data_IF_866053042021
#
_entry.id   IF_866053042021
#
_cell.length_a   1.000
_cell.length_b   1.000
_cell.length_c   1.000
_cell.angle_alpha   90.00
_cell.angle_beta   90.00
_cell.angle_gamma   90.00
#
_symmetry.space_group_name_H-M   'P 1'
#
loop_
_entity.id
_entity.type
_entity.pdbx_description
1 polymer ?
#
# COMPACT_ATOMS: atom_id res chain seq x y z
N UNK A 1 -3.78 11.81 -9.05
CA UNK A 1 -2.69 12.28 -9.39
C UNK A 1 -1.87 10.84 -8.26
N UNK A 2 -1.17 10.18 -8.85
CA UNK A 2 -0.74 9.26 -7.74
C UNK A 2 0.87 9.70 -7.08
N UNK A 3 0.82 10.05 -6.03
CA UNK A 3 1.65 10.20 -5.01
C UNK A 3 2.40 8.61 -4.57
N UNK A 4 3.92 8.30 -4.56
CA UNK A 4 4.29 7.74 -3.53
C UNK A 4 4.31 8.19 -2.07
N UNK A 5 3.85 6.94 -1.34
CA UNK A 5 4.33 7.38 0.19
C UNK A 5 5.71 6.40 0.51
N UNK A 6 6.38 7.16 1.36
CA UNK A 6 7.95 6.82 1.97
C UNK A 6 7.39 6.53 3.56
N UNK A 7 7.62 5.52 3.95
CA UNK A 7 7.74 4.96 5.31
C UNK A 7 9.31 5.06 6.20
N UNK A 8 9.26 6.63 7.38
CA UNK A 8 10.68 6.42 7.96
C UNK A 8 10.36 6.03 9.10
N UNK A 9 11.55 5.33 9.94
CA UNK A 9 11.17 4.58 11.15
C UNK A 9 11.23 3.24 11.18
N UNK A 10 11.09 2.19 10.08
CA UNK A 10 11.32 1.01 9.68
C UNK A 10 11.49 0.26 10.89
N UNK A 11 13.49 0.98 10.93
CA UNK A 11 14.23 0.11 11.78
C UNK A 11 14.13 0.71 13.26
N UNK A 12 13.43 1.36 13.76
CA UNK A 12 12.79 1.15 15.23
C UNK A 12 11.79 0.43 15.63
N UNK A 13 11.34 -0.50 14.49
CA UNK A 13 10.32 -1.67 14.71
C UNK A 13 10.96 -2.53 15.49
N UNK A 14 10.73 -3.09 16.46
CA UNK A 14 11.39 -4.63 17.32
C UNK A 14 10.49 -5.24 17.08
N UNK A 15 11.11 -6.33 16.16
CA UNK A 15 9.99 -7.70 16.09
C UNK A 15 8.82 -7.32 14.76
N UNK A 16 8.86 -6.16 14.27
CA UNK A 16 7.55 -5.78 13.58
C UNK A 16 8.16 -5.51 12.66
N UNK A 17 6.68 -5.81 11.24
CA UNK A 17 7.04 -4.93 10.26
C UNK A 17 6.17 -4.39 9.83
N UNK A 18 6.02 -3.29 8.69
CA UNK A 18 5.30 -2.66 7.73
C UNK A 18 4.64 -3.51 6.97
N UNK A 19 3.61 -4.36 6.97
CA UNK A 19 2.65 -4.45 5.47
C UNK A 19 2.26 -3.64 4.90
N UNK A 20 2.88 -2.93 3.63
CA UNK A 20 2.40 -2.39 2.78
C UNK A 20 1.25 -2.60 1.90
N UNK A 21 0.09 -2.49 1.99
CA UNK A 21 -1.07 -2.68 0.50
C UNK A 21 -1.07 -1.80 -0.04
N UNK A 22 -0.52 -0.54 -0.20
CA UNK A 22 -0.57 0.49 -1.35
C UNK A 22 0.42 1.51 -0.43
N UNK A 23 1.44 1.43 -1.85
CA UNK A 23 2.48 2.58 -1.65
C UNK A 23 2.24 3.52 -2.44
N UNK A 24 1.12 3.77 -2.56
CA UNK A 24 0.81 5.18 -3.46
C UNK A 24 -0.70 5.60 -3.05
N UNK A 25 -0.73 6.88 -3.36
CA UNK A 25 -2.43 7.71 -2.60
C UNK A 25 -2.63 8.62 -4.16
N UNK A 26 -4.15 8.47 -4.74
CA UNK A 26 -4.80 9.54 -5.24
C UNK A 26 -5.04 10.72 -4.51
N UNK A 27 -3.84 11.87 -5.24
CA UNK A 27 -4.69 13.03 -4.40
C UNK A 27 -5.30 13.90 -5.49
N UNK A 28 -6.01 14.76 -5.25
CA UNK A 28 -6.72 15.80 -6.43
C UNK A 28 -6.34 17.32 -5.54
N UNK A 29 -5.91 18.07 -6.35
CA UNK A 29 -5.80 19.50 -5.65
C UNK A 29 -5.00 20.36 -6.81
N UNK A 30 -4.55 21.19 -6.59
CA UNK A 30 -3.40 22.18 -7.22
C UNK A 30 -2.11 21.35 -7.29
N UNK A 31 -1.62 21.21 -8.68
CA UNK A 31 -0.26 20.88 -8.77
C UNK A 31 0.49 21.83 -7.97
N UNK A 32 0.82 22.60 -7.65
CA UNK A 32 1.57 24.13 -7.13
C UNK A 32 2.08 23.58 -5.53
N UNK A 33 0.95 22.98 -4.99
CA UNK A 33 1.10 22.49 -3.88
C UNK A 33 1.17 20.63 -3.61
N UNK A 34 1.02 19.87 -4.49
CA UNK A 34 1.49 18.59 -4.63
C UNK A 34 3.02 18.36 -4.36
N UNK A 35 3.27 17.47 -3.13
CA UNK A 35 4.22 16.82 -2.39
C UNK A 35 4.78 15.75 -3.72
N UNK A 36 6.46 15.86 -3.72
CA UNK A 36 6.70 14.93 -4.51
C UNK A 36 6.73 13.28 -3.89
N UNK A 37 6.25 13.07 -2.49
CA UNK A 37 6.39 11.78 -1.65
C UNK A 37 5.70 12.39 -0.49
N UNK A 38 4.95 10.78 -0.17
CA UNK A 38 4.43 11.63 1.44
C UNK A 38 4.88 10.52 2.10
N UNK A 39 5.57 11.10 3.09
CA UNK A 39 6.28 11.05 4.59
C UNK A 39 5.36 10.38 5.63
N UNK A 40 5.84 9.24 5.58
CA UNK A 40 4.86 8.84 7.12
C UNK A 40 5.93 8.13 8.33
N UNK A 41 5.84 9.03 9.18
CA UNK A 41 6.47 8.30 10.09
C UNK A 41 6.08 6.86 11.01
N UNK A 42 6.70 5.74 11.21
CA UNK A 42 5.78 4.94 11.20
C UNK A 42 6.93 4.17 12.67
N UNK A 43 7.81 4.76 13.37
CA UNK A 43 8.69 4.74 14.20
C UNK A 43 7.67 4.60 15.88
N UNK A 44 6.51 5.79 15.90
CA UNK A 44 5.55 5.86 16.92
C UNK A 44 4.75 4.15 16.97
N UNK A 45 4.28 3.62 15.93
CA UNK A 45 3.32 3.13 15.94
C UNK A 45 3.71 1.40 16.72
N UNK A 46 2.44 0.72 16.64
CA UNK A 46 2.29 -0.78 17.48
C UNK A 46 1.54 -1.56 16.40
N UNK A 47 1.98 -2.74 17.07
CA UNK A 47 1.33 -3.79 16.51
C UNK A 47 -0.10 -3.78 16.27
N UNK A 48 -0.74 -3.66 15.10
CA UNK A 48 -1.78 -3.53 14.92
C UNK A 48 -2.40 -2.30 14.38
N UNK A 49 -1.28 -0.97 14.84
CA UNK A 49 -2.08 0.26 13.90
C UNK A 49 -1.88 0.42 12.20
N UNK A 50 -2.89 1.20 11.80
CA UNK A 50 -3.23 0.47 10.42
C UNK A 50 -2.90 2.42 10.19
N UNK A 51 -1.98 2.31 8.79
CA UNK A 51 -2.08 3.66 8.41
C UNK A 51 -3.34 4.02 7.15
N UNK A 52 -4.20 4.90 7.65
CA UNK A 52 -4.73 5.60 6.64
C UNK A 52 -4.78 7.00 6.31
N UNK A 53 -5.00 7.40 5.14
CA UNK A 53 -5.30 8.63 4.56
C UNK A 53 -5.49 10.03 5.64
N UNK A 54 -5.42 9.50 7.38
CA UNK A 54 -5.34 10.51 8.42
C UNK A 54 -4.37 10.04 8.78
N UNK A 55 -3.05 9.65 8.60
CA UNK A 55 -2.13 9.74 8.77
C UNK A 55 -0.98 10.78 7.92
N UNK A 56 -1.89 10.89 6.54
CA UNK A 56 -0.62 11.87 6.00
C UNK A 56 -1.28 13.04 6.51
N UNK A 57 0.11 13.65 6.48
CA UNK A 57 0.14 15.38 6.43
C UNK A 57 0.15 16.05 5.72
N UNK A 58 -1.00 16.12 4.48
CA UNK A 58 -1.33 16.61 3.19
C UNK A 58 -1.98 18.29 3.69
N UNK A 59 -1.62 19.40 2.91
CA UNK A 59 -2.28 20.69 2.96
C UNK A 59 -3.49 20.30 2.55
N UNK A 60 -4.37 21.60 3.11
CA UNK A 60 -5.65 21.40 3.50
C UNK A 60 -6.60 21.76 1.88
N UNK A 61 -5.31 21.96 1.51
CA UNK A 61 -6.12 22.42 -0.23
C UNK A 61 -5.94 21.06 -1.07
N UNK A 62 -5.06 19.99 -0.54
CA UNK A 62 -5.29 18.67 -1.47
C UNK A 62 -6.50 18.08 -0.72
N UNK A 63 -6.67 16.89 -1.30
CA UNK A 63 -8.32 15.97 -1.38
C UNK A 63 -7.79 14.37 -1.61
N UNK A 64 -7.99 13.39 -0.81
CA UNK A 64 -7.63 12.44 -0.76
C UNK A 64 -9.10 11.92 -1.82
N UNK A 65 -8.90 11.71 -3.02
CA UNK A 65 -9.98 10.37 -3.57
C UNK A 65 -10.03 9.46 -3.48
N UNK A 66 -9.52 8.67 -2.29
CA UNK A 66 -9.89 7.16 -2.16
C UNK A 66 -10.98 7.54 -0.54
N UNK A 67 -11.01 6.49 0.04
CA UNK A 67 -11.89 6.53 1.12
C UNK A 67 -11.41 6.47 2.58
N UNK A 68 -11.50 7.57 3.20
CA UNK A 68 -11.09 7.88 4.34
C UNK A 68 -10.99 6.70 5.58
N UNK A 69 -11.58 5.51 5.22
CA UNK A 69 -11.25 4.49 5.55
C UNK A 69 -10.33 3.56 4.90
N UNK A 70 -9.53 3.80 3.99
CA UNK A 70 -8.82 3.48 3.11
C UNK A 70 -7.60 2.72 3.95
N UNK A 71 -7.00 1.80 3.75
CA UNK A 71 -5.55 1.35 4.80
C UNK A 71 -4.40 1.10 3.36
N UNK A 72 -3.70 1.99 3.71
CA UNK A 72 -2.33 2.07 3.22
C UNK A 72 -1.41 1.20 3.26
N UNK A 73 -1.33 0.60 4.61
CA UNK A 73 -0.59 -0.50 5.99
C UNK A 73 -0.72 -0.51 7.09
N UNK A 74 -0.55 -1.78 7.15
CA UNK A 74 -0.62 -2.22 9.03
C UNK A 74 0.94 -2.51 9.30
N UNK A 75 0.65 -2.19 10.67
CA UNK A 75 2.15 -2.82 11.52
C UNK A 75 1.71 -4.43 11.85
N UNK A 76 2.35 -5.30 11.81
CA UNK A 76 2.01 -6.25 11.87
C UNK A 76 3.37 -7.31 12.34
N UNK A 77 3.24 -8.03 13.07
CA UNK A 77 4.48 -9.50 12.90
C UNK A 77 5.09 -9.77 11.87
N UNK A 78 6.45 -9.90 11.59
CA UNK A 78 7.06 -10.74 10.37
C UNK A 78 6.29 -11.63 10.38
N UNK A 79 5.52 -12.14 9.29
CA UNK A 79 5.07 -12.92 8.86
C UNK A 79 6.06 -13.81 8.52
N UNK A 80 6.23 -15.08 8.92
CA UNK A 80 6.67 -16.09 8.05
C UNK A 80 6.26 -16.24 6.74
N UNK A 81 7.33 -16.08 5.83
CA UNK A 81 7.00 -16.10 4.14
C UNK A 81 6.09 -17.44 4.37
N UNK A 82 5.01 -17.62 3.93
CA UNK A 82 4.55 -18.32 3.06
C UNK A 82 4.53 -17.89 1.63
N UNK A 83 5.21 -18.57 1.00
CA UNK A 83 5.29 -18.44 -0.33
C UNK A 83 4.11 -18.56 -0.98
N UNK A 84 3.75 -17.41 -2.03
CA UNK A 84 2.34 -17.71 -2.50
C UNK A 84 2.30 -18.93 -3.71
N UNK A 85 1.93 -19.89 -3.55
CA UNK A 85 2.13 -20.23 -4.75
C UNK A 85 1.86 -19.91 -6.35
N UNK A 86 2.76 -19.67 -7.18
CA UNK A 86 2.67 -19.16 -8.03
C UNK A 86 1.58 -19.44 -8.83
N UNK A 87 0.32 -18.44 -9.07
CA UNK A 87 -1.13 -18.67 -9.92
C UNK A 87 -0.07 -19.09 -11.57
N UNK A 88 -0.07 -20.33 -11.97
CA UNK A 88 -0.22 -20.44 -13.12
C UNK A 88 -1.19 -19.99 -13.88
N UNK A 89 -1.54 -18.77 -14.45
CA UNK A 89 -2.58 -18.32 -15.08
C UNK A 89 -1.92 -19.09 -16.58
N UNK A 90 -2.90 -20.14 -16.81
CA UNK A 90 -3.11 -21.09 -18.22
C UNK A 90 -3.92 -20.24 -18.67
N UNK A 91 -3.55 -19.33 -20.00
CA UNK A 91 -3.87 -18.71 -20.74
C UNK A 91 -4.51 -19.95 -22.27
N UNK A 92 -6.10 -19.59 -22.01
CA UNK A 92 -6.89 -20.57 -23.01
C UNK A 92 -6.55 -20.64 -24.32
N UNK A 93 -6.68 -21.80 -24.94
CA UNK A 93 -7.42 -21.68 -26.48
C UNK A 93 -7.38 -22.70 -26.66
N UNK A 94 -8.36 -23.33 -27.89
CA UNK A 94 -8.79 -24.18 -28.67
C UNK A 94 -8.41 -25.09 -29.47
N UNK A 95 -9.32 -26.08 -29.60
CA UNK A 95 -9.54 -27.04 -30.65
C UNK A 95 -9.33 -28.49 -31.26
N UNK A 96 -10.36 -29.39 -31.40
CA UNK A 96 -10.68 -30.50 -32.34
C UNK A 96 -9.55 -31.13 -32.22
N UNK A 97 -9.77 -32.41 -32.25
CA UNK A 97 -11.14 -33.27 -32.64
C UNK A 97 -10.81 -34.94 -32.37
N UNK A 98 -11.62 -35.84 -32.26
CA UNK A 98 -11.76 -37.20 -33.12
C UNK A 98 -10.47 -38.37 -33.01
N UNK A 99 -11.13 -39.43 -31.85
CA UNK A 99 -11.35 -40.61 -32.13
C UNK A 99 -10.78 -41.83 -32.36
N UNK A 100 -10.63 -43.11 -31.96
CA UNK A 100 -10.46 -44.17 -32.27
C UNK A 100 -11.20 -45.11 -31.67
#
# INVERSE_FOLDING_TARGET
MQIPITFEGRDSLDNLLLQVYKSEVDVLGKLTMMPEAIVVDVSTMLLGDTITSKNFKLDAQLKITESENEVYGIITLLPVLVEEPEIVVAKETSTTVETK
#
